data_IF_180061160949
#
_entry.id   IF_180061160949
#
_cell.length_a   1.000
_cell.length_b   1.000
_cell.length_c   1.000
_cell.angle_alpha   90.00
_cell.angle_beta   90.00
_cell.angle_gamma   90.00
#
_symmetry.space_group_name_H-M   'P 1'
#
loop_
_entity.id
_entity.type
_entity.pdbx_description
1 polymer ?
#
# COMPACT_ATOMS: atom_id res chain seq x y z
N UNK A 1 1.67 -7.26 14.09
CA UNK A 1 0.81 -7.31 12.74
C UNK A 1 0.87 -7.04 11.60
N UNK A 2 1.89 -5.39 11.05
CA UNK A 2 2.53 -5.11 10.13
C UNK A 2 3.57 -6.00 9.27
N UNK A 3 4.35 -6.84 9.84
CA UNK A 3 5.29 -7.68 9.19
C UNK A 3 4.58 -8.74 8.32
N UNK A 4 3.72 -9.70 8.98
CA UNK A 4 3.09 -10.59 8.70
C UNK A 4 2.40 -10.10 7.72
N UNK A 5 1.13 -8.88 7.92
CA UNK A 5 0.63 -8.20 6.41
C UNK A 5 1.57 -8.24 5.73
N UNK A 6 2.68 -7.40 5.50
CA UNK A 6 3.61 -6.85 4.92
C UNK A 6 4.10 -8.40 3.96
N UNK A 7 4.62 -9.36 4.77
CA UNK A 7 4.64 -10.52 3.91
C UNK A 7 4.00 -10.82 3.07
N UNK A 8 2.24 -11.34 3.44
CA UNK A 8 1.65 -11.67 2.29
C UNK A 8 1.28 -10.82 1.55
N UNK A 9 1.46 -9.45 1.65
CA UNK A 9 1.22 -8.64 0.16
C UNK A 9 2.47 -8.55 -0.32
N UNK A 10 3.21 -8.82 -0.07
CA UNK A 10 4.72 -8.98 -1.04
C UNK A 10 5.06 -10.30 -1.58
N UNK A 11 4.07 -11.82 -1.28
CA UNK A 11 4.08 -12.83 -1.92
C UNK A 11 2.94 -12.81 -2.72
N UNK A 12 1.95 -12.02 -2.16
CA UNK A 12 0.59 -11.84 -3.36
C UNK A 12 0.39 -11.18 -4.27
N UNK A 13 1.32 -10.23 -4.13
CA UNK A 13 1.07 -8.69 -5.11
C UNK A 13 -0.35 -8.38 -4.58
N UNK A 14 -0.87 -8.51 -3.23
CA UNK A 14 -2.44 -7.77 -2.91
C UNK A 14 -2.41 -6.51 -3.55
N UNK A 15 -3.22 -6.35 -4.52
CA UNK A 15 -3.58 -4.07 -4.54
C UNK A 15 -4.20 -3.77 -3.30
N UNK A 16 -4.46 -4.50 -2.51
CA UNK A 16 -5.17 -3.84 -1.60
C UNK A 16 -4.41 -3.41 -0.20
N UNK A 17 -3.41 -3.72 0.00
CA UNK A 17 -2.06 -2.99 0.81
C UNK A 17 -1.77 -2.05 0.40
N UNK A 18 -1.87 -1.42 -0.87
CA UNK A 18 -1.28 -0.16 -1.57
C UNK A 18 -1.53 1.46 -0.85
N UNK A 19 -2.43 1.30 0.10
CA UNK A 19 -2.70 1.81 1.10
C UNK A 19 -1.37 2.85 1.69
N UNK A 20 -1.64 4.27 1.55
CA UNK A 20 -0.50 5.27 2.09
C UNK A 20 -0.24 4.35 3.97
N UNK A 21 -1.71 4.01 4.99
CA UNK A 21 -1.66 3.91 6.00
C UNK A 21 -1.08 1.99 6.11
N UNK A 22 -0.24 1.10 4.83
CA UNK A 22 -0.05 0.18 4.73
C UNK A 22 1.54 0.71 4.29
N UNK A 23 1.62 0.04 2.96
CA UNK A 23 2.86 0.02 2.25
C UNK A 23 3.00 1.27 1.62
N UNK A 24 2.35 2.05 1.28
CA UNK A 24 2.04 3.17 -0.11
C UNK A 24 2.70 2.44 -1.23
N UNK A 25 2.00 2.97 -2.49
CA UNK A 25 2.14 3.14 -3.95
C UNK A 25 3.73 2.24 -4.14
N UNK A 26 4.74 3.18 -3.98
CA UNK A 26 6.41 3.44 -5.05
C UNK A 26 6.64 1.98 -3.90
N UNK A 27 6.63 1.69 -2.78
CA UNK A 27 7.20 0.75 -2.18
C UNK A 27 6.08 -0.73 -2.77
N UNK A 28 5.30 -0.87 -2.67
CA UNK A 28 4.33 -2.11 -3.68
C UNK A 28 4.81 -2.18 -4.82
N UNK A 29 5.02 -1.37 -5.89
CA UNK A 29 5.80 -1.10 -6.98
C UNK A 29 7.08 -1.97 -7.04
N UNK A 30 7.72 -1.46 -5.67
CA UNK A 30 8.81 -1.79 -5.57
C UNK A 30 9.39 -3.73 -5.38
N UNK A 31 8.56 -3.71 -4.55
CA UNK A 31 8.35 -5.23 -4.32
C UNK A 31 8.11 -5.79 -5.25
N UNK A 32 6.74 -5.96 -6.02
CA UNK A 32 6.38 -6.33 -7.28
C UNK A 32 7.10 -6.32 -8.14
N UNK A 33 8.47 -5.26 -8.64
CA UNK A 33 9.26 -5.54 -9.54
C UNK A 33 10.36 -6.41 -8.89
N UNK A 34 10.32 -6.46 -7.50
CA UNK A 34 11.79 -7.25 -7.04
C UNK A 34 11.39 -8.79 -6.99
N UNK A 35 10.24 -9.16 -7.24
CA UNK A 35 10.08 -10.61 -7.07
C UNK A 35 10.58 -11.19 -7.75
N UNK A 36 10.63 -11.14 -9.28
CA UNK A 36 10.87 -12.09 -10.77
C UNK A 36 12.48 -11.60 -10.36
N UNK A 37 13.09 -10.95 -9.84
CA UNK A 37 14.78 -11.00 -9.57
C UNK A 37 15.31 -11.61 -8.34
N UNK A 38 14.22 -11.92 -7.76
CA UNK A 38 14.72 -12.94 -6.69
C UNK A 38 14.66 -13.88 -6.88
N UNK A 39 13.42 -14.21 -7.46
CA UNK A 39 12.65 -15.21 -7.77
C UNK A 39 14.33 -16.57 -8.92
N UNK A 40 14.90 -15.26 -9.69
CA UNK A 40 15.99 -15.82 -10.51
C UNK A 40 16.89 -16.17 -9.73
N UNK A 41 17.43 -15.45 -9.06
CA UNK A 41 18.50 -15.27 -8.10
C UNK A 41 18.21 -16.62 -7.05
N UNK A 42 17.62 -17.23 -5.96
CA UNK A 42 17.08 -17.93 -5.29
C UNK A 42 17.04 -19.37 -6.63
N UNK A 43 16.27 -19.36 -7.34
CA UNK A 43 16.47 -20.38 -8.56
C UNK A 43 18.16 -21.07 -9.17
N UNK A 44 19.03 -20.16 -8.93
CA UNK A 44 20.23 -20.24 -9.80
C UNK A 44 21.33 -20.83 -8.45
N UNK A 45 21.07 -19.82 -6.98
CA UNK A 45 21.19 -21.07 -6.07
C UNK A 45 20.85 -22.18 -6.02
N UNK A 46 19.64 -22.66 -5.80
CA UNK A 46 19.43 -23.93 -5.86
C UNK A 46 20.07 -24.80 -6.38
N UNK A 47 20.07 -24.37 -7.87
CA UNK A 47 20.61 -25.31 -9.24
C UNK A 47 22.31 -25.53 -8.70
N UNK A 48 23.28 -24.29 -7.88
CA UNK A 48 24.39 -24.16 -7.62
C UNK A 48 24.59 -25.12 -6.30
N UNK A 49 23.64 -25.38 -5.55
CA UNK A 49 23.42 -26.24 -4.12
C UNK A 49 23.27 -27.41 -4.63
N UNK A 50 22.33 -27.97 -5.95
CA UNK A 50 22.25 -29.31 -6.30
C UNK A 50 23.21 -30.14 -6.78
N UNK A 51 24.09 -29.33 -7.61
CA UNK A 51 25.44 -29.69 -8.09
C UNK A 51 26.65 -29.74 -7.44
N UNK A 52 26.34 -29.17 -6.43
CA UNK A 52 27.46 -29.13 -5.61
C UNK A 52 27.97 -30.05 -4.45
N UNK A 53 26.19 -30.44 -4.02
CA UNK A 53 26.04 -31.79 -3.28
C UNK A 53 25.52 -32.22 -3.75
N UNK A 54 25.35 -33.00 -5.56
CA UNK A 54 24.84 -33.91 -5.87
C UNK A 54 24.69 -35.24 -5.97
N UNK A 55 26.02 -35.69 -4.93
CA UNK A 55 26.13 -36.70 -4.07
C UNK A 55 25.16 -37.20 -2.53
N UNK A 56 24.93 -36.21 -2.25
CA UNK A 56 23.94 -36.66 -0.96
C UNK A 56 22.53 -36.24 -1.12
N UNK A 57 22.15 -35.13 -2.03
CA UNK A 57 20.59 -35.42 -2.79
C UNK A 57 20.00 -36.20 -3.66
N UNK A 58 20.48 -37.30 -4.01
CA UNK A 58 20.06 -38.47 -5.13
C UNK A 58 18.88 -39.21 -3.65
N UNK A 59 18.76 -38.53 -2.69
CA UNK A 59 18.27 -39.52 -1.90
C UNK A 59 17.09 -38.92 -1.47
N UNK A 60 16.88 -37.27 -2.27
CA UNK A 60 15.33 -36.86 -2.10
C UNK A 60 14.82 -36.82 -3.44
N UNK A 61 13.09 -37.55 -3.10
CA UNK A 61 12.45 -37.42 -4.38
C UNK A 61 12.35 -37.02 -5.19
N UNK A 62 12.51 -35.41 -5.00
CA UNK A 62 11.97 -34.37 -5.73
C UNK A 62 13.24 -33.03 -5.62
N UNK A 63 14.20 -33.48 -6.31
CA UNK A 63 15.30 -32.58 -6.93
C UNK A 63 14.82 -32.01 -8.53
N UNK A 64 14.68 -30.62 -8.76
CA UNK A 64 14.28 -30.16 -9.89
C UNK A 64 15.21 -30.22 -10.76
N UNK A 65 15.47 -30.66 -12.04
CA UNK A 65 16.11 -30.24 -13.15
C UNK A 65 16.36 -28.28 -13.53
N UNK A 66 17.04 -27.94 -14.21
CA UNK A 66 17.88 -26.52 -14.08
C UNK A 66 16.63 -26.09 -15.54
N UNK A 67 16.16 -26.53 -16.49
CA UNK A 67 14.92 -26.55 -17.31
C UNK A 67 14.02 -26.07 -16.06
N UNK A 68 13.17 -27.27 -15.48
CA UNK A 68 12.24 -27.18 -14.56
C UNK A 68 12.08 -26.20 -13.66
N UNK A 69 13.22 -25.45 -13.49
CA UNK A 69 13.58 -24.64 -12.70
C UNK A 69 13.36 -23.46 -12.95
N UNK A 70 14.05 -22.76 -14.15
CA UNK A 70 13.97 -21.73 -14.98
C UNK A 70 12.26 -21.62 -15.76
N UNK A 71 11.60 -22.44 -16.29
CA UNK A 71 10.40 -23.24 -16.46
C UNK A 71 9.43 -22.71 -15.63
N UNK A 72 9.40 -23.11 -14.73
CA UNK A 72 8.72 -22.61 -13.21
C UNK A 72 8.60 -21.36 -12.94
N UNK A 73 9.44 -20.39 -12.71
CA UNK A 73 10.42 -18.75 -12.23
C UNK A 73 9.79 -18.07 -13.74
N UNK A 74 9.67 -18.63 -15.54
CA UNK A 74 9.18 -17.85 -16.34
C UNK A 74 8.04 -18.17 -16.60
N UNK A 75 7.05 -19.22 -16.02
CA UNK A 75 5.77 -19.20 -16.21
C UNK A 75 5.38 -18.01 -14.86
N UNK A 76 5.66 -18.16 -13.60
CA UNK A 76 5.07 -17.45 -12.52
C UNK A 76 5.42 -15.72 -13.26
N UNK A 77 6.67 -15.67 -13.62
CA UNK A 77 6.60 -14.45 -13.83
C UNK A 77 5.83 -14.01 -15.05
N UNK A 78 5.60 -14.91 -16.60
CA UNK A 78 4.52 -14.69 -17.00
C UNK A 78 3.65 -14.35 -16.61
N UNK A 79 2.98 -14.67 -15.86
CA UNK A 79 1.60 -15.13 -15.11
C UNK A 79 1.35 -13.70 -14.85
N UNK A 80 2.38 -13.13 -13.74
CA UNK A 80 2.93 -11.51 -13.17
C UNK A 80 2.45 -10.60 -14.03
N UNK A 81 3.67 -11.01 -15.12
CA UNK A 81 3.42 -9.71 -16.23
C UNK A 81 2.10 -9.59 -16.49
N UNK A 82 1.67 -10.77 -17.37
CA UNK A 82 -0.11 -10.65 -18.09
C UNK A 82 -0.76 -10.15 -16.59
N UNK A 83 -0.81 -10.43 -15.22
CA UNK A 83 -1.84 -9.53 -14.49
C UNK A 83 -1.49 -8.37 -14.58
N UNK A 84 -0.81 -7.80 -14.70
CA UNK A 84 0.10 -6.01 -14.85
C UNK A 84 -0.24 -5.40 -16.00
N UNK A 85 -0.41 -5.96 -16.83
CA UNK A 85 -0.60 -5.75 -18.08
C UNK A 85 -2.11 -5.46 -18.19
N UNK A 86 -2.74 -6.66 -17.66
CA UNK A 86 -4.41 -6.68 -17.82
C UNK A 86 -4.68 -5.15 -16.55
N UNK A 87 -3.86 -5.10 -15.14
CA UNK A 87 -4.20 -4.20 -14.32
C UNK A 87 -4.24 -2.42 -14.94
N UNK A 88 -3.21 -2.68 -16.24
CA UNK A 88 -2.58 -1.11 -16.27
C UNK A 88 -3.53 -0.75 -17.63
N UNK A 89 -4.01 -1.99 -18.34
CA UNK A 89 -5.32 -1.62 -19.03
C UNK A 89 -7.26 -1.30 -18.43
N UNK A 90 -6.72 -1.49 -17.38
CA UNK A 90 -8.02 -2.11 -16.94
C UNK A 90 -8.50 -0.50 -15.85
N UNK A 91 -7.30 -0.03 -15.29
CA UNK A 91 -7.11 0.86 -14.44
C UNK A 91 -7.29 2.39 -14.55
N UNK A 92 -8.30 2.75 -13.68
CA UNK A 92 -8.48 4.47 -14.31
C UNK A 92 -6.94 5.23 -14.22
N UNK A 93 -6.58 5.81 -15.53
CA UNK A 93 -5.15 6.51 -15.72
C UNK A 93 -4.91 7.64 -14.84
N UNK A 94 -6.23 8.16 -14.06
CA UNK A 94 -5.58 9.47 -12.86
C UNK A 94 -5.43 9.18 -11.76
N UNK A 95 -5.86 7.77 -11.51
CA UNK A 95 -4.90 6.88 -10.50
C UNK A 95 -3.55 6.63 -10.62
N UNK A 96 -2.70 6.77 -11.51
CA UNK A 96 -1.81 5.70 -12.07
C UNK A 96 -0.55 6.58 -10.75
N UNK A 97 -0.59 7.70 -10.64
CA UNK A 97 0.20 8.25 -10.07
C UNK A 97 0.40 8.23 -8.48
N UNK A 98 -0.73 7.22 -8.28
CA UNK A 98 -0.94 6.77 -7.10
C UNK A 98 -0.02 5.68 -6.52
N UNK A 99 0.36 5.28 -7.41
CA UNK A 99 1.38 3.52 -7.36
C UNK A 99 3.06 4.53 -7.35
N UNK A 100 3.70 5.42 -7.96
CA UNK A 100 4.71 5.84 -7.20
C UNK A 100 4.84 7.15 -6.22
N UNK A 101 3.56 7.37 -6.11
CA UNK A 101 3.80 8.04 -4.70
C UNK A 101 4.50 7.76 -3.50
N UNK A 102 4.94 8.25 -3.06
CA UNK A 102 5.57 7.98 -1.94
C UNK A 102 4.73 8.97 -0.48
N UNK A 103 3.84 9.03 -0.58
CA UNK A 103 3.28 9.93 0.90
C UNK A 103 2.70 8.91 1.62
N UNK A 104 3.13 9.27 2.92
CA UNK A 104 3.00 8.58 4.20
C UNK A 104 1.60 8.93 4.76
N UNK A 105 1.01 7.90 5.39
CA UNK A 105 -0.35 7.67 6.11
C UNK A 105 -0.14 8.92 6.77
N UNK A 106 0.12 9.69 7.68
CA UNK A 106 0.44 10.89 8.00
C UNK A 106 0.27 12.26 7.16
N UNK A 107 0.61 12.56 6.22
CA UNK A 107 0.43 13.14 5.32
C UNK A 107 -0.51 13.11 4.26
N UNK A 108 -1.21 11.44 4.59
CA UNK A 108 -2.35 11.13 3.86
C UNK A 108 -3.42 11.90 4.64
N UNK A 109 -3.39 11.76 5.81
CA UNK A 109 -4.18 12.28 6.86
C UNK A 109 -4.22 14.13 6.93
N UNK A 110 -3.07 14.59 6.81
CA UNK A 110 -3.06 15.94 6.39
C UNK A 110 -3.53 16.59 5.75
N UNK A 111 -3.69 16.02 4.20
CA UNK A 111 -4.08 15.99 3.29
C UNK A 111 -5.30 16.57 2.74
N UNK A 112 -6.48 15.68 4.03
CA UNK A 112 -7.86 15.96 4.19
C UNK A 112 -7.87 17.20 4.65
N UNK A 113 -7.31 17.87 5.41
CA UNK A 113 -7.82 19.08 5.53
C UNK A 113 -6.69 20.32 4.65
N UNK A 114 -5.80 20.10 3.89
CA UNK A 114 -4.48 20.81 3.56
C UNK A 114 -5.26 20.83 1.72
N UNK A 115 -5.88 19.66 1.49
CA UNK A 115 -6.20 19.28 0.12
C UNK A 115 -7.39 19.83 -0.57
N UNK A 116 -8.28 20.08 0.25
CA UNK A 116 -9.50 20.19 -0.03
C UNK A 116 -9.81 21.59 0.39
N UNK A 117 -10.68 21.90 -0.48
CA UNK A 117 -11.83 23.39 0.01
C UNK A 117 -12.52 23.10 1.13
N UNK A 118 -13.64 22.57 0.26
CA UNK A 118 -14.48 21.93 1.29
C UNK A 118 -14.90 21.69 2.78
N UNK A 119 -15.88 22.57 3.17
CA UNK A 119 -15.36 22.07 4.73
C UNK A 119 -15.93 20.80 5.61
N UNK A 120 -16.58 19.78 4.40
CA UNK A 120 -16.80 18.46 4.39
C UNK A 120 -16.04 17.61 4.43
N UNK A 121 -14.93 17.67 3.81
CA UNK A 121 -13.75 16.45 3.68
C UNK A 121 -12.22 17.32 4.54
N UNK A 122 -12.47 18.63 4.90
CA UNK A 122 -11.83 19.06 6.22
C UNK A 122 -11.70 18.31 7.13
N UNK A 123 -12.64 18.14 7.71
CA UNK A 123 -13.27 17.87 9.04
C UNK A 123 -12.85 16.09 8.55
N UNK A 124 -12.70 15.53 7.88
CA UNK A 124 -12.48 14.15 8.40
C UNK A 124 -11.66 13.99 8.85
N UNK A 125 -10.46 15.34 8.74
CA UNK A 125 -8.93 14.76 9.58
C UNK A 125 -8.98 14.27 11.27
N UNK A 126 -10.18 14.35 11.87
CA UNK A 126 -10.65 14.01 12.83
C UNK A 126 -11.02 12.89 13.20
N UNK A 127 -11.09 12.20 12.13
CA UNK A 127 -11.45 10.86 11.91
C UNK A 127 -10.17 9.61 12.08
N UNK A 128 -9.26 10.44 12.20
CA UNK A 128 -7.59 10.04 12.10
C UNK A 128 -6.88 10.25 13.63
N UNK A 129 -6.19 9.22 14.01
CA UNK A 129 -5.56 9.87 15.13
C UNK A 129 -4.65 11.02 15.00
N UNK A 130 -4.90 12.07 16.36
CA UNK A 130 -4.26 13.38 16.49
C UNK A 130 -3.15 13.07 16.19
N UNK A 131 -2.74 12.14 16.07
CA UNK A 131 -0.69 11.66 16.09
C UNK A 131 -0.16 12.06 14.56
N UNK A 132 -0.83 11.76 13.83
CA UNK A 132 -1.24 11.68 12.15
C UNK A 132 -1.22 13.26 11.79
N UNK A 133 -1.87 14.27 12.38
CA UNK A 133 -2.42 15.91 11.85
C UNK A 133 -1.69 16.75 12.80
N UNK A 134 -0.30 15.97 13.94
CA UNK A 134 0.34 16.74 14.95
C UNK A 134 0.62 17.98 14.79
N UNK A 135 1.66 17.62 13.47
CA UNK A 135 2.14 19.19 12.46
C UNK A 135 1.04 20.08 12.24
N UNK A 136 -0.32 20.03 11.91
CA UNK A 136 -0.97 21.18 11.50
C UNK A 136 -2.26 21.26 12.65
N UNK A 137 -2.23 20.58 13.69
CA UNK A 137 -2.99 20.44 14.53
C UNK A 137 -3.54 21.71 15.11
N UNK A 138 -2.78 22.76 15.04
CA UNK A 138 -2.86 24.24 15.94
C UNK A 138 -3.94 24.99 14.77
N UNK A 139 -3.66 24.91 13.54
CA UNK A 139 -4.34 25.50 12.23
C UNK A 139 -5.73 24.95 12.29
N UNK A 140 -6.00 23.34 12.32
CA UNK A 140 -6.81 22.73 12.62
C UNK A 140 -7.87 23.13 12.78
N UNK A 141 -7.37 23.24 14.62
CA UNK A 141 -8.36 23.73 15.39
C UNK A 141 -8.79 25.13 15.36
N UNK A 142 -8.10 25.61 15.26
CA UNK A 142 -8.37 27.55 14.96
C UNK A 142 -9.12 27.47 13.70
N UNK A 143 -9.37 26.93 12.80
CA UNK A 143 -10.29 26.72 12.03
C UNK A 143 -11.50 26.02 11.93
N UNK A 144 -11.26 25.36 12.68
CA UNK A 144 -12.98 24.20 13.06
C UNK A 144 -13.61 25.59 14.63
N UNK A 145 -13.10 26.18 15.07
CA UNK A 145 -13.44 26.65 16.55
C UNK A 145 -14.28 28.10 15.68
N UNK A 146 -13.71 28.62 14.75
CA UNK A 146 -14.28 29.79 13.72
C UNK A 146 -15.40 29.26 13.05
N UNK A 147 -15.68 28.09 12.46
CA UNK A 147 -16.97 27.64 11.94
C UNK A 147 -17.80 26.72 12.27
N UNK A 148 -17.45 25.79 13.56
CA UNK A 148 -18.35 25.52 14.78
C UNK A 148 -19.95 26.23 14.33
N UNK A 149 -19.79 27.30 15.24
CA UNK A 149 -21.15 28.16 14.94
C UNK A 149 -22.13 28.62 13.52
N UNK A 150 -21.31 28.75 12.83
CA UNK A 150 -21.70 28.22 11.11
C UNK A 150 -22.50 27.50 11.26
N UNK A 151 -21.93 26.22 11.20
CA UNK A 151 -22.09 24.91 11.15
C UNK A 151 -23.41 24.53 12.00
N UNK A 152 -23.34 24.75 13.08
CA UNK A 152 -24.36 24.82 14.21
C UNK A 152 -25.75 25.44 14.18
N UNK A 153 -25.54 27.07 13.30
CA UNK A 153 -27.00 27.27 13.39
C UNK A 153 -27.32 26.59 11.64
N UNK A 154 -26.49 26.50 10.72
CA UNK A 154 -27.31 26.18 9.19
C UNK A 154 -27.55 24.68 9.47
N UNK A 155 -26.62 23.72 10.37
CA UNK A 155 -26.89 22.50 10.22
C UNK A 155 -26.99 21.81 8.65
N UNK A 156 -25.84 22.31 7.89
CA UNK A 156 -25.63 21.01 7.00
C UNK A 156 -25.38 19.73 6.73
N UNK A 157 -26.37 18.76 6.01
CA UNK A 157 -26.36 17.23 5.83
C UNK A 157 -25.52 16.46 6.20
N UNK A 158 -24.12 16.84 6.66
CA UNK A 158 -23.05 16.22 6.97
C UNK A 158 -22.45 16.77 8.37
N UNK A 159 -23.04 17.69 8.68
CA UNK A 159 -22.62 18.29 10.12
C UNK A 159 -23.91 17.42 11.52
N UNK A 160 -23.19 16.44 12.15
CA UNK A 160 -23.83 15.63 12.57
C UNK A 160 -22.99 15.32 14.38
N UNK A 161 -24.11 15.07 14.87
CA UNK A 161 -23.67 14.89 16.58
C UNK A 161 -22.47 13.80 16.34
N UNK A 162 -21.62 13.24 15.49
CA UNK A 162 -20.82 12.23 15.41
C UNK A 162 -19.43 12.90 15.07
N UNK A 163 -19.59 13.49 14.27
CA UNK A 163 -18.53 14.41 13.50
C UNK A 163 -18.15 15.77 14.78
N UNK A 164 -19.08 16.26 15.04
CA UNK A 164 -18.78 17.17 16.46
C UNK A 164 -18.17 16.50 17.82
N UNK A 165 -18.76 15.01 18.09
CA UNK A 165 -17.73 14.08 19.37
C UNK A 165 -16.79 14.38 18.78
N UNK A 166 -15.54 14.44 17.49
CA UNK A 166 -14.47 13.89 17.03
C UNK A 166 -13.58 14.95 17.51
N UNK A 167 -14.51 16.20 17.62
CA UNK A 167 -13.38 17.32 17.55
C UNK A 167 -12.63 17.45 18.77
N UNK A 168 -11.67 17.84 19.30
CA UNK A 168 -10.71 17.93 20.40
C UNK A 168 -11.25 19.20 21.09
N UNK A 169 -11.56 19.34 22.12
CA UNK A 169 -11.45 20.52 23.13
C UNK A 169 -10.70 21.44 22.73
#
# INVERSE_FOLDING_TARGET
MRVAFKSIVDFTALLHGRHPYELGGSYWVFTLLSTPVICFIFGSRYLEYVESDAGKAQDLEMVLDEVQVYRLIGGLVFIQATALFVFLQTINKEYIYTFYSTRTGNENAMGFFTKHDDAERKIDVFGESRWKWKDIERGVVEWVNLQIPEWNESQPEWWDARRNALIPD
#
